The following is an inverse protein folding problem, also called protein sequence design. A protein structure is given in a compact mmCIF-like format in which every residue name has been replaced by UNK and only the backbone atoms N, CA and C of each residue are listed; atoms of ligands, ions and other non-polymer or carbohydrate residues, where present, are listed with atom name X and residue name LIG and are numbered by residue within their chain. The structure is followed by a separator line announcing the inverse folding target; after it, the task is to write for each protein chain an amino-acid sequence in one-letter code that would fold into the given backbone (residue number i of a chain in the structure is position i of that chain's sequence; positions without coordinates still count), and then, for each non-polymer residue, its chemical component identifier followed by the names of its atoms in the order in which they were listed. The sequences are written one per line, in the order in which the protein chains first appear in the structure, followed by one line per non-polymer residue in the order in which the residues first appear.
data_IF_781930971192
#
_entry.id   IF_781930971192
#
_cell.length_a   1.000
_cell.length_b   1.000
_cell.length_c   1.000
_cell.angle_alpha   90.00
_cell.angle_beta   90.00
_cell.angle_gamma   90.00
#
_symmetry.space_group_name_H-M   'P 1'
#
loop_
_entity.id
_entity.type
_entity.pdbx_description
1 polymer ?
#
# COMPACT_ATOMS: atom_id res chain seq x y z
N UNK A 1 -0.26 -22.77 -39.66
CA UNK A 1 -0.87 -21.68 -39.49
C UNK A 1 -1.59 -21.42 -38.53
N UNK A 2 -2.17 -22.42 -37.78
CA UNK A 2 -3.66 -22.23 -36.12
C UNK A 2 -2.43 -22.42 -35.10
N UNK A 3 -1.43 -23.15 -35.19
CA UNK A 3 -1.07 -23.08 -33.55
C UNK A 3 -0.50 -22.02 -32.90
N UNK A 4 -0.22 -20.67 -33.80
CA UNK A 4 0.39 -19.33 -33.48
C UNK A 4 -1.04 -18.84 -33.02
N UNK A 5 -1.97 -18.73 -33.62
CA UNK A 5 -3.27 -18.26 -33.25
C UNK A 5 -3.57 -18.77 -32.35
N UNK A 6 -4.13 -20.25 -32.02
CA UNK A 6 -4.40 -20.61 -30.65
C UNK A 6 -3.42 -20.35 -29.23
N UNK A 7 -1.74 -19.90 -29.83
CA UNK A 7 -1.06 -19.25 -28.51
C UNK A 7 -1.37 -18.05 -28.38
N UNK A 8 -1.56 -17.32 -29.47
CA UNK A 8 -1.94 -15.79 -29.00
C UNK A 8 -3.25 -15.78 -28.49
N UNK A 9 -3.94 -17.02 -28.42
CA UNK A 9 -5.52 -16.24 -27.73
C UNK A 9 -5.29 -16.78 -26.60
N UNK A 10 -4.83 -17.91 -26.23
CA UNK A 10 -4.45 -18.61 -24.81
C UNK A 10 -3.46 -17.40 -24.02
N UNK A 11 -2.28 -16.72 -24.79
CA UNK A 11 -1.92 -15.75 -23.74
C UNK A 11 -2.60 -14.22 -23.77
N UNK A 12 -3.53 -14.50 -24.37
CA UNK A 12 -4.62 -13.31 -24.16
C UNK A 12 -5.30 -13.26 -23.25
N UNK A 13 -6.08 -14.65 -22.97
CA UNK A 13 -6.55 -14.97 -22.00
C UNK A 13 -6.09 -15.29 -20.49
N UNK A 14 -4.65 -15.50 -20.69
CA UNK A 14 -3.80 -15.62 -19.07
C UNK A 14 -3.58 -14.19 -19.02
N UNK A 15 -3.25 -12.70 -19.69
CA UNK A 15 -2.99 -11.69 -19.77
C UNK A 15 -3.95 -11.25 -18.94
N UNK A 16 -5.48 -11.68 -19.50
CA UNK A 16 -6.74 -10.98 -19.03
C UNK A 16 -7.17 -11.03 -17.48
N UNK A 17 -6.95 -12.61 -17.08
CA UNK A 17 -7.03 -13.05 -16.00
C UNK A 17 -5.99 -12.80 -15.09
N UNK A 18 -4.67 -12.51 -15.38
CA UNK A 18 -3.93 -11.78 -14.24
C UNK A 18 -4.21 -10.65 -14.07
N UNK A 19 -4.44 -9.42 -14.81
CA UNK A 19 -5.59 -8.46 -14.86
C UNK A 19 -6.39 -8.49 -13.46
N UNK A 20 -7.52 -9.18 -14.05
CA UNK A 20 -8.66 -9.19 -13.10
C UNK A 20 -8.48 -9.54 -11.50
N UNK A 21 -7.50 -10.42 -11.10
CA UNK A 21 -6.70 -10.71 -9.94
C UNK A 21 -5.96 -9.53 -9.57
N UNK A 22 -5.27 -8.87 -10.26
CA UNK A 22 -4.69 -7.94 -9.69
C UNK A 22 -5.70 -6.65 -9.30
N UNK A 23 -6.53 -6.17 -10.05
CA UNK A 23 -7.49 -5.01 -9.66
C UNK A 23 -8.82 -6.06 -8.35
N UNK A 24 -9.51 -7.04 -8.44
CA UNK A 24 -9.60 -7.26 -6.93
C UNK A 24 -8.89 -7.60 -5.87
N UNK A 25 -8.16 -7.85 -5.94
CA UNK A 25 -6.45 -7.80 -5.04
C UNK A 25 -6.37 -6.20 -4.40
N UNK A 26 -6.19 -4.82 -5.03
CA UNK A 26 -6.54 -3.98 -5.08
C UNK A 26 -7.52 -3.12 -4.71
N UNK A 27 -8.77 -3.69 -4.51
CA UNK A 27 -9.95 -3.00 -4.24
C UNK A 27 -10.27 -3.76 -2.72
N UNK A 28 -9.72 -5.20 -2.42
CA UNK A 28 -9.79 -5.52 -0.76
C UNK A 28 -8.74 -4.55 -0.03
N UNK A 29 -7.31 -4.30 -0.63
CA UNK A 29 -6.48 -3.80 0.22
C UNK A 29 -7.65 -2.56 0.18
N UNK A 30 -7.77 -1.54 -0.63
CA UNK A 30 -8.72 -0.35 -0.41
C UNK A 30 -9.93 -0.26 0.81
N UNK A 31 -10.56 -1.16 0.97
CA UNK A 31 -11.59 -1.53 1.49
C UNK A 31 -11.31 -1.40 2.66
N UNK A 32 -9.80 -1.71 3.23
CA UNK A 32 -9.41 -2.27 4.22
C UNK A 32 -8.45 -1.14 4.84
N UNK A 33 -7.90 -0.04 4.69
CA UNK A 33 -7.09 1.20 4.27
C UNK A 33 -8.12 2.26 3.91
N UNK A 34 -9.66 2.52 4.00
CA UNK A 34 -10.18 3.75 3.87
C UNK A 34 -11.13 4.41 5.40
N UNK A 35 -10.41 3.71 6.32
CA UNK A 35 -9.81 4.18 7.68
C UNK A 35 -9.17 5.47 7.59
N UNK A 36 -8.34 5.36 6.30
CA UNK A 36 -7.40 6.83 6.36
C UNK A 36 -8.26 8.36 5.62
N UNK A 37 -9.43 8.00 5.03
CA UNK A 37 -10.15 9.27 4.90
C UNK A 37 -10.62 9.78 6.20
N UNK A 38 -11.15 9.36 7.45
CA UNK A 38 -11.53 9.40 8.73
C UNK A 38 -9.85 10.40 8.88
N UNK A 39 -8.67 10.18 8.35
CA UNK A 39 -7.51 10.79 8.99
C UNK A 39 -7.25 12.26 8.74
N UNK A 40 -7.49 13.19 9.37
CA UNK A 40 -7.47 14.65 8.90
C UNK A 40 -5.82 14.79 7.83
N UNK A 41 -4.49 14.47 8.35
CA UNK A 41 -3.52 14.78 8.13
C UNK A 41 -3.47 14.05 6.74
N UNK A 42 -3.66 12.97 6.62
CA UNK A 42 -3.94 12.23 5.01
C UNK A 42 -4.62 13.16 3.95
N UNK A 43 -3.23 13.37 2.95
CA UNK A 43 -3.96 14.37 1.66
C UNK A 43 -4.91 13.34 0.89
N UNK A 44 -3.86 11.97 0.66
CA UNK A 44 -4.23 10.92 -0.66
C UNK A 44 -3.65 9.56 0.10
N UNK A 45 -4.13 7.98 -0.47
CA UNK A 45 -3.87 7.33 -0.28
C UNK A 45 -3.99 6.73 -1.49
N UNK A 46 -3.08 5.63 -1.94
CA UNK A 46 -3.06 4.73 -3.56
C UNK A 46 -2.57 3.12 -3.17
N UNK A 47 -2.91 2.34 -3.66
CA UNK A 47 -2.49 0.73 -3.82
C UNK A 47 -1.95 0.86 -5.00
N UNK A 48 -0.22 0.39 -4.72
CA UNK A 48 0.44 0.16 -5.59
C UNK A 48 0.79 -1.69 -5.90
N UNK A 49 0.15 -1.87 -7.17
CA UNK A 49 0.28 -3.30 -6.92
C UNK A 49 -0.48 -4.01 -6.48
N UNK A 50 0.28 -5.76 -5.94
CA UNK A 50 -1.00 -6.05 -4.92
C UNK A 50 -0.35 -6.07 -3.44
N UNK A 51 0.84 -5.48 -3.64
CA UNK A 51 1.62 -5.26 -1.71
C UNK A 51 1.91 -4.43 -1.31
N UNK A 52 1.46 -3.17 -2.02
CA UNK A 52 2.18 -1.44 -1.57
C UNK A 52 0.87 -1.03 -1.36
N UNK A 53 0.83 0.33 -0.58
CA UNK A 53 -0.12 1.11 0.18
C UNK A 53 1.02 1.96 -0.32
N UNK A 54 1.00 3.16 -0.42
CA UNK A 54 1.50 4.45 -0.28
C UNK A 54 0.38 5.62 0.32
N UNK A 55 0.84 6.17 1.52
CA UNK A 55 0.00 7.23 2.20
C UNK A 55 0.80 8.74 1.93
N UNK A 56 0.03 9.59 1.07
CA UNK A 56 0.48 11.00 1.16
C UNK A 56 -0.18 11.89 2.10
N UNK A 57 0.60 12.89 2.82
CA UNK A 57 0.92 13.20 4.51
C UNK A 57 0.94 14.71 4.34
N UNK A 58 0.06 15.10 4.32
CA UNK A 58 -0.39 16.90 4.61
C UNK A 58 0.93 17.68 5.52
N UNK A 59 0.34 16.72 6.84
CA UNK A 59 1.56 16.77 7.91
C UNK A 59 2.16 15.57 8.94
N UNK A 60 2.66 15.58 9.50
CA UNK A 60 3.08 14.17 10.61
C UNK A 60 1.96 14.98 11.57
N UNK A 61 1.15 14.11 11.93
CA UNK A 61 0.04 13.84 13.44
C UNK A 61 1.65 13.07 14.47
N UNK A 62 0.62 13.49 15.28
CA UNK A 62 1.36 12.86 16.60
C UNK A 62 1.82 11.37 16.65
N UNK A 63 0.36 10.90 16.16
CA UNK A 63 0.24 9.16 16.21
C UNK A 63 0.33 8.89 14.88
N UNK A 64 1.64 9.55 14.13
CA UNK A 64 1.90 8.99 13.01
C UNK A 64 2.52 7.60 12.63
N UNK A 65 3.37 6.99 13.40
CA UNK A 65 3.87 5.65 13.49
C UNK A 65 2.35 4.58 13.41
N UNK A 66 1.39 5.13 14.53
CA UNK A 66 0.30 3.94 14.68
C UNK A 66 -0.43 4.14 13.80
N UNK A 67 -0.75 4.88 13.05
CA UNK A 67 -1.46 4.97 11.77
C UNK A 67 -1.05 4.34 10.38
N UNK A 68 0.38 4.44 10.18
CA UNK A 68 1.20 3.32 9.41
C UNK A 68 1.33 2.20 9.83
N UNK A 69 1.56 1.76 11.19
CA UNK A 69 1.30 0.56 11.51
C UNK A 69 -0.20 -0.16 11.72
N UNK A 70 -1.35 0.50 11.46
CA UNK A 70 -3.13 -0.03 11.45
C UNK A 70 -2.80 0.39 9.91
N UNK A 71 -2.52 0.69 9.21
CA UNK A 71 -2.67 0.52 7.41
C UNK A 71 -2.02 -0.86 7.33
N UNK A 72 -1.07 -0.93 7.80
CA UNK A 72 -0.15 -2.20 7.27
C UNK A 72 -0.81 -3.46 8.02
N UNK A 73 -1.05 -3.36 8.67
CA UNK A 73 -1.92 -4.31 9.87
C UNK A 73 -2.87 -4.81 9.01
N UNK A 74 -3.95 -4.14 8.82
CA UNK A 74 -5.26 -3.96 8.39
C UNK A 74 -4.82 -4.39 6.96
N UNK A 75 -4.07 -4.21 6.13
CA UNK A 75 -3.83 -4.52 5.05
C UNK A 75 -3.18 -5.97 4.87
N UNK A 76 -2.12 -5.66 5.39
CA UNK A 76 -2.17 -7.82 5.24
C UNK A 76 -3.12 -8.89 5.96
N UNK A 77 -3.64 -8.39 6.82
CA UNK A 77 -4.94 -8.89 7.38
C UNK A 77 -5.44 -9.55 6.31
N UNK A 78 -6.06 -8.58 5.16
CA UNK A 78 -6.85 -9.02 3.66
C UNK A 78 -5.88 -9.90 2.85
N UNK A 79 -5.14 -9.51 2.76
CA UNK A 79 -4.04 -9.99 1.26
C UNK A 79 -3.03 -11.37 2.11
N UNK A 80 -3.43 -11.83 2.96
CA UNK A 80 -2.21 -13.14 3.61
C UNK A 80 -1.14 -12.73 3.01
N UNK A 81 -0.57 -12.35 3.01
CA UNK A 81 0.93 -11.40 2.28
C UNK A 81 1.19 -10.34 2.53
N UNK A 82 2.88 -10.05 3.01
CA UNK A 82 2.90 -9.11 3.30
C UNK A 82 3.20 -7.90 2.37
N UNK A 83 2.93 -6.71 3.03
CA UNK A 83 2.27 -5.45 2.46
C UNK A 83 2.95 -4.31 3.45
N UNK A 84 3.24 -3.85 2.53
CA UNK A 84 4.35 -2.51 2.52
C UNK A 84 3.48 -1.43 2.38
N UNK A 85 3.57 -0.63 3.76
CA UNK A 85 2.97 1.06 3.46
C UNK A 85 4.37 1.98 3.56
N UNK A 86 4.13 2.92 2.43
CA UNK A 86 5.20 3.91 2.43
C UNK A 86 4.63 5.50 2.46
N UNK A 87 5.10 5.58 3.47
CA UNK A 87 4.85 7.39 4.04
C UNK A 87 5.29 8.48 3.42
N UNK A 88 4.79 9.07 2.11
CA UNK A 88 5.48 10.26 1.76
C UNK A 88 4.97 11.67 1.68
N UNK A 89 5.45 12.73 1.65
CA UNK A 89 4.49 14.42 1.53
C UNK A 89 3.68 13.99 0.34
N UNK A 90 2.44 15.21 1.02
CA UNK A 90 1.23 15.11 0.20
C UNK A 90 1.58 15.36 -1.53
N UNK A 91 2.64 16.12 -1.78
CA UNK A 91 2.73 16.65 -2.74
C UNK A 91 3.69 15.17 -4.07
N UNK A 92 4.05 14.46 -3.73
CA UNK A 92 4.45 13.54 -4.04
C UNK A 92 3.43 12.16 -4.59
N UNK A 93 2.56 12.53 -5.34
CA UNK A 93 1.20 12.13 -5.93
C UNK A 93 1.62 10.80 -6.81
N UNK A 94 3.12 10.80 -7.39
CA UNK A 94 3.10 10.16 -8.60
C UNK A 94 4.77 9.34 -7.62
N UNK A 95 4.76 9.75 -6.90
CA UNK A 95 5.83 8.38 -5.76
C UNK A 95 5.56 6.87 -6.07
N UNK A 96 6.65 6.08 -6.31
CA UNK A 96 6.29 4.19 -6.38
C UNK A 96 6.76 3.64 -5.75
N UNK A 97 6.85 2.94 -5.20
CA UNK A 97 7.99 1.99 -4.22
C UNK A 97 9.61 1.78 -4.91
N UNK A 98 10.77 2.12 -3.68
CA UNK A 98 11.40 2.22 -4.02
C UNK A 98 12.64 3.28 -4.55
N UNK A 99 11.62 4.66 -4.63
CA UNK A 99 12.19 5.35 -5.65
C UNK A 99 12.62 6.87 -4.56
N UNK A 100 12.69 5.85 -3.44
CA UNK A 100 13.31 7.30 -2.41
C UNK A 100 13.00 8.69 -1.86
N UNK A 101 13.32 9.15 -0.86
CA UNK A 101 12.40 10.35 -0.73
C UNK A 101 11.17 10.29 0.33
N UNK A 102 10.92 9.37 0.78
CA UNK A 102 9.65 8.44 1.37
C UNK A 102 10.29 8.77 2.63
N UNK A 103 9.17 9.23 4.35
CA UNK A 103 9.49 10.22 5.11
C UNK A 103 9.34 8.59 5.85
N UNK A 104 9.20 7.38 5.63
CA UNK A 104 9.18 5.92 6.31
C UNK A 104 7.98 5.23 5.45
N UNK A 105 8.82 3.68 5.76
CA UNK A 105 8.18 2.31 5.48
C UNK A 105 7.43 1.75 6.77
N UNK A 106 6.60 1.26 6.78
CA UNK A 106 6.01 0.56 7.61
C UNK A 106 5.79 -1.52 6.97
N UNK A 107 5.96 -2.29 7.26
CA UNK A 107 6.28 -3.33 6.89
C UNK A 107 4.80 -4.53 7.51
N UNK A 108 4.16 -5.10 7.44
CA UNK A 108 3.22 -6.18 8.24
C UNK A 108 3.10 -7.80 7.57
N UNK A 109 2.79 -8.42 8.02
CA UNK A 109 2.57 -10.22 7.63
C UNK A 109 1.72 -10.30 8.28
N UNK A 110 0.43 -11.35 7.55
CA UNK A 110 -0.46 -11.97 8.40
C UNK A 110 -0.67 -10.96 9.28
N UNK A 111 -1.27 -10.03 9.60
CA UNK A 111 -1.74 -8.65 10.37
C UNK A 111 -1.03 -8.79 11.81
N UNK A 112 0.34 -9.10 11.79
CA UNK A 112 1.41 -8.57 12.50
C UNK A 112 2.31 -7.46 12.33
N UNK A 113 2.80 -6.45 12.60
CA UNK A 113 3.82 -5.74 11.95
C UNK A 113 5.06 -6.77 12.10
N UNK A 114 5.75 -6.30 11.41
CA UNK A 114 7.30 -6.78 11.00
C UNK A 114 8.67 -6.13 11.51
N UNK A 115 8.31 -5.43 9.86
CA UNK A 115 9.64 -3.79 10.08
C UNK A 115 9.49 -2.57 9.75
N UNK A 116 9.46 -1.82 10.72
CA UNK A 116 9.13 -0.39 10.05
C UNK A 116 10.43 0.77 10.44
N UNK A 117 11.20 1.42 9.95
CA UNK A 117 11.93 2.80 9.41
C UNK A 117 11.30 4.19 10.34
N UNK A 118 9.76 3.94 10.31
CA UNK A 118 8.98 5.37 11.17
C UNK A 118 9.77 5.50 12.36
N UNK A 119 10.37 6.55 12.94
CA UNK A 119 10.87 6.77 13.94
C UNK A 119 9.53 7.48 14.86
N UNK A 120 9.15 6.89 16.01
CA UNK A 120 8.54 7.39 17.07
C UNK A 120 8.73 8.68 17.37
N UNK A 121 8.52 10.10 16.82
CA UNK A 121 8.81 11.09 17.54
C UNK A 121 8.68 10.83 18.96
N UNK A 122 9.44 10.76 19.79
CA UNK A 122 9.67 10.84 21.20
C UNK A 122 8.64 11.88 21.30
N UNK A 123 7.35 12.02 22.26
CA UNK A 123 7.18 13.23 22.23
C UNK A 123 7.69 14.32 23.76
N UNK A 124 8.77 14.93 23.55
CA UNK A 124 9.36 15.73 25.10
C UNK A 124 7.91 16.08 25.63
N UNK A 125 7.30 15.31 26.72
CA UNK A 125 6.84 16.07 27.26
C UNK A 125 7.17 17.19 27.92
N UNK A 126 6.84 18.13 27.51
CA UNK A 126 7.03 19.88 28.37
C UNK A 126 5.60 19.69 29.31
#
# INVERSE_FOLDING_TARGET
MESSKILRVSLFVVLISLFFVSMAIAEKLEKRINFLDKVDKVDWYKVVGKKNVVIGWKGLPDNFYEWNQKAAINASKSSLYEVSVWSVRHRQKNWKPGQGGQICMTRAKYGRSDKTDCRKTKSRRR
#
